data_IF_446750692680
#
_entry.id   IF_446750692680
#
_cell.length_a   1.000
_cell.length_b   1.000
_cell.length_c   1.000
_cell.angle_alpha   90.00
_cell.angle_beta   90.00
_cell.angle_gamma   90.00
#
_symmetry.space_group_name_H-M   'P 1'
#
loop_
_entity.id
_entity.type
_entity.pdbx_description
1 polymer ?
#
# COMPACT_ATOMS: atom_id res chain seq x y z
N UNK A 1 -15.05 12.67 20.61
CA UNK A 1 -15.07 12.35 19.05
C UNK A 1 -14.56 11.05 18.85
N UNK A 2 -14.44 10.45 19.39
CA UNK A 2 -14.29 9.07 19.41
C UNK A 2 -14.17 8.63 17.60
N UNK A 3 -13.07 8.62 17.05
CA UNK A 3 -12.97 7.57 15.84
C UNK A 3 -12.90 6.43 16.10
N UNK A 4 -14.00 5.54 15.61
CA UNK A 4 -14.27 4.35 15.91
C UNK A 4 -13.17 4.22 14.84
N UNK A 5 -12.01 3.25 14.94
CA UNK A 5 -11.10 2.90 14.09
C UNK A 5 -11.61 1.30 13.94
N UNK A 6 -12.47 1.24 13.26
CA UNK A 6 -12.91 -0.68 13.12
C UNK A 6 -11.87 -1.48 12.66
N UNK A 7 -11.77 -2.35 12.93
CA UNK A 7 -10.71 -3.35 12.81
C UNK A 7 -11.04 -3.73 11.26
N UNK A 8 -9.94 -3.01 10.65
CA UNK A 8 -10.09 -3.99 8.83
C UNK A 8 -8.86 -4.22 9.20
N UNK A 9 -8.37 -5.78 8.65
CA UNK A 9 -6.99 -6.45 8.53
C UNK A 9 -6.02 -5.11 7.72
N UNK A 10 -6.37 -4.64 6.73
CA UNK A 10 -5.97 -3.81 6.07
C UNK A 10 -4.72 -2.41 6.67
N UNK A 11 -5.57 -2.23 7.94
CA UNK A 11 -5.02 -0.99 8.61
C UNK A 11 -3.93 -1.87 9.38
N UNK A 12 -3.63 -3.11 10.27
CA UNK A 12 -2.38 -4.01 10.54
C UNK A 12 -0.80 -4.06 10.05
N UNK A 13 -1.73 -3.90 8.66
CA UNK A 13 0.16 -3.27 7.34
C UNK A 13 -0.25 -2.10 6.87
N UNK A 14 -0.57 -0.98 7.50
CA UNK A 14 -0.79 -0.03 6.43
C UNK A 14 0.37 0.69 5.76
N UNK A 15 1.47 0.29 7.15
CA UNK A 15 2.91 0.81 6.25
C UNK A 15 3.22 0.34 4.99
N UNK A 16 2.53 -0.92 4.76
CA UNK A 16 3.25 -1.23 3.33
C UNK A 16 2.22 -2.30 2.95
N UNK A 17 1.46 -1.88 2.19
CA UNK A 17 0.31 -2.52 1.30
C UNK A 17 0.24 -3.29 0.17
N UNK A 18 0.31 -4.97 0.52
CA UNK A 18 1.07 -5.94 -1.02
C UNK A 18 0.17 -5.07 -2.17
N UNK A 19 0.20 -5.50 -2.86
CA UNK A 19 -0.17 -5.66 -4.09
C UNK A 19 -0.13 -7.57 -4.72
N UNK A 20 -1.54 -8.13 -5.11
CA UNK A 20 -1.85 -9.40 -5.40
C UNK A 20 -0.82 -9.36 -6.88
N UNK A 21 0.28 -9.41 -7.22
CA UNK A 21 0.64 -9.72 -8.68
C UNK A 21 0.18 -10.84 -9.67
N UNK A 22 0.00 -12.12 -8.74
CA UNK A 22 -0.22 -13.21 -9.12
C UNK A 22 -1.61 -13.24 -9.65
N UNK A 23 -2.75 -12.75 -9.49
CA UNK A 23 -4.02 -12.65 -10.25
C UNK A 23 -4.28 -11.08 -10.82
N UNK A 24 -4.09 -11.05 -11.99
CA UNK A 24 -4.72 -9.90 -12.72
C UNK A 24 -6.53 -10.04 -12.72
N UNK A 25 -7.10 -9.67 -12.19
CA UNK A 25 -8.63 -9.37 -12.12
C UNK A 25 -8.19 -8.24 -13.83
N UNK A 26 -8.74 -8.28 -14.26
CA UNK A 26 -8.72 -7.62 -15.53
C UNK A 26 -9.85 -6.67 -15.48
N UNK A 27 -10.91 -6.63 -14.69
CA UNK A 27 -11.85 -5.48 -13.95
C UNK A 27 -11.03 -4.19 -13.06
N UNK A 28 -10.11 -5.26 -12.64
CA UNK A 28 -9.37 -3.76 -11.24
C UNK A 28 -8.48 -3.58 -11.90
N UNK A 29 -8.02 -2.15 -11.07
CA UNK A 29 -6.45 -2.07 -10.74
C UNK A 29 -5.22 -2.68 -10.36
N UNK A 30 -5.93 -2.95 -9.62
CA UNK A 30 -4.77 -4.22 -9.12
C UNK A 30 -5.49 -5.34 -8.11
N UNK A 31 -4.82 -6.44 -7.37
CA UNK A 31 -5.41 -7.34 -6.03
C UNK A 31 -4.72 -6.51 -5.04
N UNK A 32 -5.04 -7.30 -3.99
CA UNK A 32 -4.47 -7.25 -2.65
C UNK A 32 -4.96 -6.08 -1.37
N UNK A 33 -4.48 -5.86 -0.28
CA UNK A 33 -4.93 -4.39 0.59
C UNK A 33 -4.64 -3.46 0.10
N UNK A 34 -3.55 -3.18 -1.24
CA UNK A 34 -3.47 -1.75 -1.26
C UNK A 34 -4.92 -1.56 -2.47
N UNK A 35 -5.33 -2.56 -3.39
CA UNK A 35 -6.50 -2.33 -3.96
C UNK A 35 -7.92 -1.79 -2.71
N UNK A 36 -7.75 -2.86 -2.10
CA UNK A 36 -8.88 -2.47 -0.90
C UNK A 36 -8.85 -0.81 -0.58
N UNK A 37 -7.78 -0.45 -0.02
CA UNK A 37 -7.55 0.76 -0.12
C UNK A 37 -8.12 1.97 -1.04
N UNK A 38 -7.59 2.00 -2.37
CA UNK A 38 -8.41 2.45 -3.22
C UNK A 38 -9.86 2.27 -3.45
N UNK A 39 -10.21 1.22 -3.27
CA UNK A 39 -11.97 0.90 -3.06
C UNK A 39 -12.24 2.09 -1.98
N UNK A 40 -11.80 1.93 -0.62
CA UNK A 40 -12.26 3.07 -0.07
C UNK A 40 -11.85 4.28 -0.02
N UNK A 41 -11.25 4.59 -0.81
CA UNK A 41 -10.77 6.10 -1.58
C UNK A 41 -11.80 6.91 -2.74
N UNK A 42 -12.93 5.47 -3.18
CA UNK A 42 -13.31 5.43 -4.47
C UNK A 42 -12.64 5.74 -5.60
N UNK A 43 -11.90 4.88 -5.92
CA UNK A 43 -10.99 4.66 -6.82
C UNK A 43 -10.81 2.83 -7.57
N UNK A 44 -12.49 2.91 -7.72
CA UNK A 44 -12.78 1.40 -8.82
C UNK A 44 -11.82 0.76 -9.87
N UNK A 45 -11.60 2.04 -10.99
CA UNK A 45 -11.10 1.90 -11.90
C UNK A 45 -10.11 2.97 -12.29
N UNK A 46 -8.68 3.07 -12.98
CA UNK A 46 -8.14 3.86 -13.59
C UNK A 46 -8.39 3.88 -14.88
N UNK A 47 -8.09 5.35 -14.98
CA UNK A 47 -8.78 5.73 -16.78
C UNK A 47 -7.89 4.72 -17.60
N UNK A 48 -8.40 4.26 -18.81
CA UNK A 48 -8.32 3.52 -19.87
C UNK A 48 -7.54 2.22 -19.16
N UNK A 49 -8.26 1.98 -18.02
CA UNK A 49 -8.27 0.59 -17.87
C UNK A 49 -6.92 0.28 -17.24
N UNK A 50 -6.12 1.40 -17.23
CA UNK A 50 -4.68 1.00 -16.66
C UNK A 50 -4.48 0.12 -15.62
N UNK A 51 -3.47 -0.50 -14.94
CA UNK A 51 -3.08 -1.50 -14.14
C UNK A 51 -2.26 -0.23 -13.39
N UNK A 52 -1.83 -0.64 -11.88
CA UNK A 52 -1.54 -0.34 -11.01
C UNK A 52 -0.06 -0.80 -11.67
N UNK A 53 0.34 -1.48 -12.00
CA UNK A 53 1.79 -2.10 -12.48
C UNK A 53 2.23 -1.54 -13.84
N UNK A 54 1.03 -1.01 -14.65
CA UNK A 54 1.91 -0.26 -15.80
C UNK A 54 2.45 1.42 -15.13
N UNK A 55 2.30 1.72 -14.07
CA UNK A 55 3.62 2.75 -13.39
C UNK A 55 4.41 2.45 -12.79
N UNK A 56 4.47 1.01 -12.36
CA UNK A 56 5.49 0.22 -11.54
C UNK A 56 6.59 -0.27 -11.99
N UNK A 57 6.17 -0.67 -13.71
CA UNK A 57 7.35 -1.13 -14.46
C UNK A 57 8.30 -0.30 -14.93
N UNK A 58 8.28 1.28 -15.16
CA UNK A 58 9.10 2.31 -15.40
C UNK A 58 9.66 3.42 -14.36
N UNK A 59 9.60 2.51 -13.08
CA UNK A 59 10.90 3.34 -12.16
C UNK A 59 10.64 2.70 -10.52
N UNK A 60 11.82 2.30 -10.31
CA UNK A 60 12.13 1.50 -9.04
C UNK A 60 11.65 2.50 -7.68
N UNK A 61 11.74 3.80 -7.37
CA UNK A 61 10.54 4.73 -6.76
C UNK A 61 9.40 4.41 -6.59
N UNK A 62 8.77 3.96 -7.16
CA UNK A 62 7.36 3.44 -7.56
C UNK A 62 6.72 2.78 -6.15
N UNK A 63 7.99 1.75 -5.87
CA UNK A 63 7.69 0.73 -4.69
C UNK A 63 8.35 0.60 -3.53
N UNK A 64 8.29 0.39 -2.17
CA UNK A 64 8.94 0.56 -1.18
C UNK A 64 9.49 -0.93 -1.32
N UNK A 65 9.28 -1.78 -1.52
CA UNK A 65 9.44 -3.52 -1.58
C UNK A 65 9.22 -4.33 -2.82
N UNK A 66 10.03 -5.17 -3.58
CA UNK A 66 9.41 -5.68 -4.57
C UNK A 66 9.95 -7.08 -4.14
N UNK A 67 9.25 -8.18 -4.14
CA UNK A 67 9.25 -9.77 -3.62
C UNK A 67 9.17 -10.37 -5.21
N UNK A 68 10.73 -11.56 -5.76
CA UNK A 68 10.46 -12.16 -6.62
C UNK A 68 10.26 -14.07 -5.88
N UNK A 69 8.91 -13.86 -6.31
CA UNK A 69 8.48 -15.44 -5.72
C UNK A 69 9.19 -16.67 -6.76
N UNK A 70 9.48 -17.83 -6.48
CA UNK A 70 9.91 -18.78 -7.12
C UNK A 70 8.88 -19.41 -7.95
N UNK A 71 8.85 -20.02 -9.08
CA UNK A 71 7.56 -20.04 -10.11
C UNK A 71 7.29 -21.81 -9.42
N UNK A 72 7.83 -22.50 -9.25
CA UNK A 72 7.93 -23.76 -8.07
C UNK A 72 6.21 -23.46 -6.85
N UNK A 73 6.13 -22.06 -6.60
CA UNK A 73 5.66 -21.91 -5.41
C UNK A 73 4.48 -21.41 -6.92
N UNK A 74 4.19 -21.58 -7.15
CA UNK A 74 2.68 -21.23 -8.41
C UNK A 74 2.40 -22.56 -9.07
N UNK A 75 3.54 -23.03 -9.70
CA UNK A 75 3.10 -24.45 -10.44
C UNK A 75 2.88 -25.46 -9.48
N UNK A 76 2.82 -25.42 -7.60
CA UNK A 76 2.36 -26.45 -6.95
C UNK A 76 0.50 -26.31 -6.71
N UNK A 77 0.10 -25.04 -7.50
CA UNK A 77 -0.86 -24.74 -7.03
C UNK A 77 -1.95 -25.62 -7.90
N UNK A 78 -2.68 -26.92 -7.37
CA UNK A 78 -3.49 -26.95 -8.45
C UNK A 78 -4.76 -26.41 -8.88
N UNK A 79 -4.94 -25.36 -7.76
CA UNK A 79 -6.53 -24.31 -7.65
C UNK A 79 -6.25 -23.49 -8.70
N UNK A 80 -5.00 -22.93 -9.28
CA UNK A 80 -4.53 -21.91 -9.61
C UNK A 80 -5.54 -20.76 -10.12
N UNK A 81 -6.13 -19.65 -9.87
CA UNK A 81 -5.24 -19.05 -8.58
C UNK A 81 -5.83 -18.80 -7.37
N UNK A 82 -6.80 -19.90 -7.10
CA UNK A 82 -6.72 -19.46 -5.45
C UNK A 82 -6.13 -20.17 -4.84
N UNK A 83 -5.50 -19.43 -3.93
CA UNK A 83 -4.26 -20.33 -3.24
C UNK A 83 -4.93 -21.74 -2.46
N UNK A 84 -3.82 -22.23 -2.10
CA UNK A 84 -4.17 -23.52 -1.29
C UNK A 84 -4.48 -23.37 0.43
N UNK A 85 -5.34 -24.12 0.85
CA UNK A 85 -5.58 -23.76 2.62
C UNK A 85 -4.23 -24.08 3.52
N UNK A 86 -3.57 -25.00 2.93
CA UNK A 86 -2.58 -25.75 3.75
C UNK A 86 -0.85 -25.30 2.56
N UNK A 87 -0.79 -23.99 3.23
CA UNK A 87 0.96 -23.76 2.70
C UNK A 87 2.07 -24.33 3.80
N UNK A 88 2.72 -25.12 2.86
CA UNK A 88 3.62 -25.28 3.59
C UNK A 88 4.94 -24.53 3.82
N UNK A 89 5.15 -23.57 2.99
CA UNK A 89 6.04 -22.55 2.38
C UNK A 89 5.53 -21.08 2.26
N UNK A 90 5.80 -20.62 3.11
CA UNK A 90 5.28 -19.12 3.39
C UNK A 90 6.51 -17.97 2.26
N UNK A 91 6.41 -18.28 1.45
CA UNK A 91 7.06 -17.08 0.27
C UNK A 91 6.76 -15.67 0.20
N UNK A 92 5.45 -15.44 0.05
CA UNK A 92 4.55 -14.11 0.08
C UNK A 92 4.35 -13.93 1.56
N UNK A 93 4.08 -12.76 1.74
CA UNK A 93 3.37 -12.22 2.78
C UNK A 93 2.05 -12.54 3.26
N UNK A 94 1.20 -13.06 2.30
CA UNK A 94 0.01 -13.42 2.56
C UNK A 94 0.08 -15.00 4.03
N UNK A 95 1.50 -15.45 3.87
CA UNK A 95 1.40 -15.97 4.53
C UNK A 95 1.76 -15.76 6.13
N UNK A 96 2.03 -14.27 6.31
CA UNK A 96 2.29 -13.50 7.77
C UNK A 96 1.43 -13.03 8.16
N UNK A 97 0.42 -14.14 8.13
CA UNK A 97 -0.96 -13.66 9.25
C UNK A 97 -0.17 -13.85 10.47
N UNK A 98 0.04 -12.67 10.95
CA UNK A 98 0.03 -12.90 12.50
C UNK A 98 -0.44 -13.84 13.25
N UNK A 99 0.42 -15.09 13.19
CA UNK A 99 0.14 -16.06 14.32
C UNK A 99 0.51 -16.08 15.66
N UNK A 100 -0.35 -15.71 16.20
CA UNK A 100 -0.46 -15.36 18.27
C UNK A 100 0.07 -14.02 18.87
N UNK A 101 -0.34 -14.19 20.12
CA UNK A 101 -0.23 -13.04 20.97
C UNK A 101 0.66 -11.89 20.82
N UNK A 102 0.79 -10.70 21.10
CA UNK A 102 2.19 -9.89 20.79
C UNK A 102 2.74 -9.99 22.40
N UNK A 103 3.58 -10.90 22.32
CA UNK A 103 4.92 -10.64 23.32
C UNK A 103 5.89 -10.14 23.31
N UNK A 104 5.65 -9.33 21.85
CA UNK A 104 7.04 -8.32 21.86
C UNK A 104 7.13 -7.19 20.91
N UNK A 105 7.43 -5.71 21.63
CA UNK A 105 7.07 -4.31 20.89
C UNK A 105 7.31 -4.90 19.00
N UNK A 106 8.34 -5.77 18.70
CA UNK A 106 8.44 -6.06 17.68
C UNK A 106 7.37 -6.48 16.68
N UNK A 107 6.86 -7.27 16.98
CA UNK A 107 5.21 -7.71 16.27
C UNK A 107 4.47 -6.63 16.36
N UNK A 108 4.40 -5.25 16.87
CA UNK A 108 3.89 -4.27 16.49
C UNK A 108 4.58 -3.22 15.03
N UNK A 109 5.45 -3.77 14.20
CA UNK A 109 6.27 -3.24 13.30
C UNK A 109 5.49 -4.21 12.46
N UNK A 110 5.68 -3.63 10.82
CA UNK A 110 5.36 -4.73 9.87
C UNK A 110 6.59 -5.51 9.56
N UNK A 111 6.53 -6.49 9.55
CA UNK A 111 7.18 -7.96 9.20
C UNK A 111 8.30 -7.67 8.23
N UNK A 112 8.40 -6.71 7.21
CA UNK A 112 9.03 -6.19 6.63
C UNK A 112 10.27 -4.52 7.48
N UNK A 113 9.71 -4.76 8.99
CA UNK A 113 10.39 -3.45 9.34
C UNK A 113 11.44 -3.79 10.38
N UNK A 114 11.65 -5.55 11.04
CA UNK A 114 12.29 -5.96 12.08
C UNK A 114 13.41 -6.22 11.51
N UNK A 115 14.06 -7.65 12.10
CA UNK A 115 15.14 -8.39 11.56
C UNK A 115 15.23 -9.13 10.85
N UNK A 116 13.61 -9.51 9.95
CA UNK A 116 13.11 -9.94 9.12
C UNK A 116 13.60 -9.07 7.79
N UNK A 117 13.47 -7.83 7.85
CA UNK A 117 13.71 -6.88 6.47
C UNK A 117 14.99 -6.95 5.77
N UNK A 118 16.30 -7.46 7.05
CA UNK A 118 17.51 -7.31 6.74
C UNK A 118 17.87 -8.76 5.41
N UNK A 119 17.16 -9.52 6.14
CA UNK A 119 17.36 -10.99 5.73
C UNK A 119 16.23 -11.26 4.34
N UNK A 120 15.11 -10.85 4.55
CA UNK A 120 14.05 -10.99 3.53
C UNK A 120 14.14 -9.72 2.67
N UNK A 121 14.91 -8.59 3.05
CA UNK A 121 15.93 -7.94 1.74
C UNK A 121 17.21 -8.45 0.71
N UNK A 122 17.99 -9.28 1.56
CA UNK A 122 18.81 -9.37 1.34
C UNK A 122 18.61 -10.72 0.71
N UNK A 123 17.95 -11.67 0.42
CA UNK A 123 17.28 -13.39 -0.08
C UNK A 123 16.48 -12.87 -0.81
N UNK A 124 15.52 -11.59 -1.23
CA UNK A 124 13.57 -11.76 -1.93
C UNK A 124 14.05 -10.70 -2.57
N UNK A 125 14.78 -9.12 -2.66
CA UNK A 125 14.58 -7.73 -2.96
C UNK A 125 15.44 -7.81 -4.25
N UNK A 126 15.09 -8.01 -5.39
CA UNK A 126 15.40 -8.03 -6.64
C UNK A 126 16.00 -5.92 -6.77
N UNK A 127 17.14 -6.36 -7.11
CA UNK A 127 17.82 -4.53 -7.50
C UNK A 127 17.53 -4.69 -8.99
N UNK A 128 16.48 -3.45 -9.53
CA UNK A 128 16.85 -3.42 -10.96
C UNK A 128 15.12 -3.29 -11.00
N UNK A 129 14.98 -2.74 -12.18
CA UNK A 129 13.85 -2.82 -13.24
C UNK A 129 13.55 -3.97 -13.80
N UNK A 130 13.09 -4.76 -13.23
CA UNK A 130 12.72 -6.07 -14.32
C UNK A 130 11.51 -6.01 -14.74
N UNK A 131 11.23 -5.77 -16.32
CA UNK A 131 10.45 -5.85 -16.38
C UNK A 131 9.68 -7.26 -15.94
N UNK A 132 8.35 -7.12 -15.53
CA UNK A 132 8.28 -8.69 -15.26
C UNK A 132 6.86 -8.74 -15.87
N UNK A 133 7.91 -10.16 -17.09
CA UNK A 133 6.90 -10.81 -17.60
C UNK A 133 5.96 -11.54 -17.25
N UNK A 134 4.63 -11.76 -17.76
CA UNK A 134 3.72 -12.72 -17.20
C UNK A 134 3.87 -14.23 -18.18
N UNK A 135 3.87 -15.09 -16.88
CA UNK A 135 4.71 -16.36 -16.92
C UNK A 135 2.75 -17.48 -17.19
N UNK A 136 2.86 -18.25 -17.62
CA UNK A 136 1.74 -19.30 -17.89
C UNK A 136 1.66 -20.58 -16.83
N UNK A 137 0.65 -20.54 -16.28
CA UNK A 137 0.19 -21.73 -15.31
C UNK A 137 -0.19 -22.60 -16.46
N UNK A 138 0.42 -24.12 -15.49
CA UNK A 138 -0.06 -25.21 -16.20
C UNK A 138 -1.73 -25.50 -16.51
N UNK A 139 -2.62 -24.76 -15.96
CA UNK A 139 -4.02 -24.90 -16.44
C UNK A 139 -4.35 -23.58 -17.28
N UNK A 140 -3.44 -22.96 -18.44
CA UNK A 140 -3.45 -22.03 -18.97
C UNK A 140 -3.48 -20.27 -18.30
N UNK A 141 -3.95 -20.40 -17.25
CA UNK A 141 -4.01 -18.94 -16.68
C UNK A 141 -2.17 -18.46 -16.18
N UNK A 142 -2.48 -16.92 -16.44
CA UNK A 142 -1.13 -15.96 -16.57
C UNK A 142 -1.18 -16.06 -15.29
N UNK A 143 0.13 -15.36 -14.70
CA UNK A 143 0.62 -15.08 -13.40
C UNK A 143 2.42 -14.28 -13.73
N UNK A 144 2.17 -13.14 -12.66
CA UNK A 144 3.47 -12.78 -12.68
C UNK A 144 3.83 -13.23 -11.19
N UNK A 145 5.40 -13.74 -11.56
CA UNK A 145 6.24 -14.57 -10.02
C UNK A 145 6.64 -13.66 -9.09
N UNK A 146 6.06 -12.43 -8.33
CA UNK A 146 5.90 -11.58 -7.73
C UNK A 146 5.39 -10.73 -7.07
N UNK A 147 5.39 -9.80 -6.05
CA UNK A 147 4.60 -9.25 -5.23
C UNK A 147 5.25 -7.83 -4.99
N UNK A 148 4.61 -7.23 -4.97
CA UNK A 148 4.73 -5.36 -4.65
C UNK A 148 4.33 -4.98 -3.48
N UNK A 149 5.03 -4.47 -2.71
CA UNK A 149 4.76 -3.54 -1.43
C UNK A 149 4.73 -2.48 -1.69
N UNK A 150 3.43 -1.19 -1.91
CA UNK A 150 3.43 0.49 -1.63
C UNK A 150 3.39 0.93 -0.62
N UNK A 151 3.45 2.16 0.36
CA UNK A 151 2.84 2.40 1.07
C UNK A 151 1.55 3.31 0.78
N UNK A 152 0.84 3.09 1.75
CA UNK A 152 -0.73 3.00 1.77
C UNK A 152 -1.10 4.84 1.06
N UNK A 153 0.15 5.96 1.48
CA UNK A 153 -0.08 7.04 1.15
C UNK A 153 -0.37 7.22 -0.91
N UNK A 154 0.82 6.18 -1.37
CA UNK A 154 0.72 6.25 -2.99
C UNK A 154 -0.92 5.66 -3.09
N UNK A 155 -1.57 5.54 -2.27
CA UNK A 155 -3.13 5.61 -2.85
C UNK A 155 -3.54 6.50 -2.88
N UNK A 156 -3.47 8.30 -2.26
CA UNK A 156 -4.16 9.63 -2.75
C UNK A 156 -3.41 9.87 -3.79
N UNK A 157 -1.96 9.14 -4.34
CA UNK A 157 -1.23 9.96 -5.70
C UNK A 157 -2.81 9.20 -6.88
N UNK A 158 -3.43 7.98 -6.95
CA UNK A 158 -3.95 6.90 -7.42
C UNK A 158 -5.26 7.91 -7.48
N UNK A 159 -5.39 8.29 -6.28
CA UNK A 159 -6.67 9.13 -6.25
C UNK A 159 -6.98 10.74 -6.92
N UNK A 160 -5.78 11.20 -6.49
CA UNK A 160 -5.87 12.65 -7.33
C UNK A 160 -5.82 12.28 -9.02
N UNK A 161 -4.89 11.45 -9.13
CA UNK A 161 -4.60 10.60 -10.81
C UNK A 161 -6.41 10.81 -11.01
N UNK A 162 -6.76 9.58 -10.98
CA UNK A 162 -8.26 9.54 -11.16
C UNK A 162 -9.14 10.60 -11.12
N UNK A 163 -8.65 11.78 -10.15
CA UNK A 163 -9.88 12.56 -10.17
C UNK A 163 -9.46 13.82 -11.27
N UNK A 164 -7.74 14.05 -11.62
CA UNK A 164 -7.45 14.99 -12.45
C UNK A 164 -7.75 14.27 -13.98
N UNK A 165 -8.04 13.24 -14.13
CA UNK A 165 -8.04 12.69 -15.46
C UNK A 165 -9.15 11.92 -15.71
N UNK A 166 -10.43 12.15 -14.87
CA UNK A 166 -11.55 11.42 -14.96
C UNK A 166 -12.15 11.54 -16.42
N UNK A 167 -11.95 12.30 -16.88
CA UNK A 167 -12.42 12.46 -18.37
C UNK A 167 -11.58 12.24 -19.54
N UNK A 168 -10.51 12.18 -19.12
CA UNK A 168 -9.47 11.94 -20.34
C UNK A 168 -10.10 11.15 -21.80
N UNK A 169 -10.35 10.02 -21.47
CA UNK A 169 -11.00 9.38 -22.87
C UNK A 169 -12.19 9.97 -23.75
N UNK A 170 -13.12 11.18 -22.88
CA UNK A 170 -14.06 11.74 -23.77
C UNK A 170 -12.84 12.63 -24.49
N UNK A 171 -11.61 13.21 -24.65
CA UNK A 171 -10.76 14.21 -25.71
C UNK A 171 -9.91 13.59 -26.21
N UNK A 172 -9.15 12.29 -25.51
CA UNK A 172 -7.72 11.66 -26.41
C UNK A 172 -7.97 10.31 -26.37
N UNK A 173 -7.68 10.15 -27.63
CA UNK A 173 -7.61 7.95 -27.89
C UNK A 173 -6.52 7.97 -27.14
N UNK A 174 -6.91 6.52 -26.99
CA UNK A 174 -6.59 5.51 -25.95
C UNK A 174 -4.62 5.51 -25.85
N UNK A 175 -4.09 5.82 -27.09
CA UNK A 175 -2.90 5.22 -26.97
C UNK A 175 -1.88 6.67 -26.49
N UNK A 176 -2.28 8.11 -27.02
CA UNK A 176 -2.24 9.03 -26.80
C UNK A 176 -2.18 9.72 -25.08
N UNK A 177 -4.05 9.35 -24.90
CA UNK A 177 -4.00 9.36 -23.26
C UNK A 177 -3.47 8.69 -22.18
N UNK A 178 -3.04 7.41 -22.24
CA UNK A 178 -2.30 6.47 -21.64
C UNK A 178 -1.05 7.07 -21.41
N UNK A 179 -0.64 8.05 -22.50
CA UNK A 179 1.00 8.10 -21.73
C UNK A 179 1.00 9.44 -21.26
N UNK A 180 0.13 10.17 -21.13
CA UNK A 180 -0.83 11.56 -20.52
C UNK A 180 -1.08 11.34 -19.32
N UNK A 181 -1.87 10.01 -18.59
CA UNK A 181 -1.99 9.64 -17.72
C UNK A 181 -0.44 9.20 -16.86
N UNK A 182 -0.16 8.11 -17.09
CA UNK A 182 1.79 8.23 -17.01
C UNK A 182 2.29 8.95 -16.67
N UNK A 183 2.64 10.16 -17.57
CA UNK A 183 3.31 11.81 -17.23
C UNK A 183 2.57 12.08 -16.05
N UNK A 184 1.23 12.08 -15.92
CA UNK A 184 0.26 12.73 -15.02
C UNK A 184 0.88 12.34 -13.60
N UNK A 185 0.79 10.76 -13.77
CA UNK A 185 1.13 10.06 -12.37
C UNK A 185 2.45 10.23 -11.95
N UNK A 186 3.30 10.50 -12.29
CA UNK A 186 4.93 11.38 -12.13
C UNK A 186 4.90 12.31 -11.14
N UNK A 187 4.09 13.45 -12.11
CA UNK A 187 4.00 14.70 -11.60
C UNK A 187 3.31 14.58 -9.99
N UNK A 188 2.18 14.27 -9.74
CA UNK A 188 1.31 14.00 -8.33
C UNK A 188 2.15 13.20 -7.75
N UNK A 189 2.45 11.91 -7.93
CA UNK A 189 4.10 10.97 -6.87
C UNK A 189 4.70 12.34 -6.55
N UNK A 190 5.65 12.69 -7.65
CA UNK A 190 6.55 13.84 -7.08
C UNK A 190 6.20 14.81 -5.85
N UNK A 191 5.09 15.12 -5.77
CA UNK A 191 4.78 16.28 -5.17
C UNK A 191 4.09 15.53 -3.63
N UNK A 192 3.44 14.02 -3.52
CA UNK A 192 3.71 13.65 -2.55
C UNK A 192 4.95 12.93 -1.90
N UNK A 193 5.52 12.58 -2.51
CA UNK A 193 7.04 12.38 -1.89
C UNK A 193 7.62 12.76 -0.97
N UNK A 194 7.63 14.40 -0.99
CA UNK A 194 7.49 15.48 0.10
C UNK A 194 6.65 14.83 1.67
N UNK A 195 5.88 13.97 1.69
CA UNK A 195 5.21 13.90 3.05
C UNK A 195 4.90 12.17 3.28
N UNK A 196 5.90 11.56 2.19
CA UNK A 196 6.30 10.31 2.35
C UNK A 196 6.77 9.76 4.30
N UNK A 197 7.87 10.50 4.73
CA UNK A 197 8.12 10.36 5.86
C UNK A 197 6.81 10.76 7.08
N UNK A 198 6.01 12.01 6.96
CA UNK A 198 4.79 11.92 7.45
C UNK A 198 4.13 11.18 7.87
N UNK A 199 3.65 10.56 6.43
CA UNK A 199 2.95 9.44 6.14
C UNK A 199 3.12 8.35 6.53
N UNK A 200 4.65 7.81 6.76
CA UNK A 200 5.06 6.74 7.11
C UNK A 200 5.19 6.48 8.39
N UNK A 201 5.05 7.93 8.99
CA UNK A 201 5.15 7.75 10.88
C UNK A 201 4.02 7.15 10.89
N UNK A 202 2.84 8.02 10.66
CA UNK A 202 1.30 7.87 10.73
C UNK A 202 0.65 6.77 10.68
N UNK A 203 1.46 5.77 9.37
CA UNK A 203 0.77 4.30 9.07
C UNK A 203 1.55 3.43 10.30
N UNK A 204 2.97 4.07 10.76
CA UNK A 204 3.24 3.20 11.91
C UNK A 204 2.29 3.10 13.51
N UNK A 205 2.10 4.42 13.54
CA UNK A 205 1.16 5.04 15.01
C UNK A 205 0.05 3.75 14.37
N UNK A 206 -0.91 4.07 13.83
CA UNK A 206 -2.10 3.61 13.37
C UNK A 206 -1.99 1.89 12.64
N UNK A 207 -1.37 1.10 12.30
CA UNK A 207 -0.80 -0.27 12.70
C UNK A 207 -0.20 -0.60 13.70
N UNK A 208 0.32 0.06 14.74
CA UNK A 208 0.84 -0.08 16.14
C UNK A 208 -0.35 -0.34 16.91
N UNK A 209 -1.64 0.40 16.42
CA UNK A 209 -2.73 0.79 17.79
C UNK A 209 -3.53 -0.35 16.96
N UNK A 210 -4.48 -0.15 16.30
CA UNK A 210 -4.74 -1.54 15.54
C UNK A 210 -4.41 -3.26 15.99
N UNK A 211 -3.46 -3.21 15.80
CA UNK A 211 -2.62 -4.29 16.45
C UNK A 211 -2.77 -4.30 18.00
N UNK A 212 -2.78 -3.62 18.68
CA UNK A 212 -2.98 -3.68 20.15
C UNK A 212 -4.07 -3.65 20.76
N UNK A 213 -5.49 -3.15 19.96
CA UNK A 213 -7.02 -3.05 19.79
C UNK A 213 -7.37 -4.75 19.46
N UNK A 214 -6.70 -4.99 18.86
CA UNK A 214 -6.96 -6.62 18.37
C UNK A 214 -6.75 -7.56 19.35
N UNK A 215 -5.39 -7.32 19.66
CA UNK A 215 -4.61 -8.16 20.69
C UNK A 215 -4.88 -8.24 22.31
N UNK A 216 -6.12 -7.40 22.71
CA UNK A 216 -6.32 -6.66 23.69
C UNK A 216 -6.21 -7.78 25.24
N UNK A 217 -5.38 -8.77 25.21
CA UNK A 217 -5.81 -9.64 26.14
C UNK A 217 -3.95 -9.78 26.47
N UNK A 218 -3.01 -9.20 26.03
CA UNK A 218 -1.33 -9.78 25.98
C UNK A 218 -0.19 -8.99 26.49
N UNK A 219 -0.96 -7.67 25.84
CA UNK A 219 0.05 -6.53 26.16
C UNK A 219 0.06 -5.36 27.57
N UNK A 220 1.24 -5.42 28.03
CA UNK A 220 1.23 -4.55 28.76
C UNK A 220 2.41 -3.65 28.95
N UNK A 221 1.69 -2.84 27.56
CA UNK A 221 3.03 -1.52 27.03
C UNK A 221 1.89 -0.07 27.53
N UNK A 222 2.18 0.75 28.18
CA UNK A 222 1.77 2.13 28.20
C UNK A 222 1.47 2.98 26.95
N UNK A 223 0.80 3.94 26.62
CA UNK A 223 1.43 4.80 25.27
C UNK A 223 2.37 5.96 24.99
N UNK A 224 2.99 5.59 25.86
CA UNK A 224 4.14 6.50 26.07
C UNK A 224 5.68 5.83 25.58
N UNK A 225 5.27 4.54 26.23
CA UNK A 225 6.70 3.32 25.73
C UNK A 225 6.26 3.24 24.54
N UNK A 226 5.10 3.12 24.27
CA UNK A 226 4.82 2.60 22.47
C UNK A 226 5.09 3.80 21.63
N UNK A 227 5.23 4.86 21.64
CA UNK A 227 5.54 6.15 21.25
C UNK A 227 6.99 6.57 21.14
N UNK A 228 7.51 6.27 22.52
CA UNK A 228 8.74 6.48 21.95
C UNK A 228 9.62 5.13 21.32
N UNK A 229 9.41 3.95 21.55
CA UNK A 229 9.50 2.94 20.89
C UNK A 229 9.41 3.23 19.19
N UNK A 230 8.28 3.51 19.00
CA UNK A 230 7.92 3.77 17.20
C UNK A 230 9.03 5.09 16.71
N UNK A 231 9.27 5.86 17.58
CA UNK A 231 9.64 6.76 17.01
C UNK A 231 11.85 6.94 16.68
N UNK A 232 11.94 5.93 18.04
CA UNK A 232 13.27 5.63 17.96
C UNK A 232 13.76 4.62 17.10
N UNK A 233 12.13 3.46 16.64
CA UNK A 233 12.08 2.51 15.46
C UNK A 233 12.59 3.53 13.80
N UNK A 234 11.46 4.56 13.92
CA UNK A 234 11.65 5.31 12.61
C UNK A 234 12.97 6.32 12.64
N UNK A 235 14.29 6.54 13.45
CA UNK A 235 14.65 7.29 13.91
C UNK A 235 14.05 9.10 13.39
N UNK A 236 12.69 9.81 14.10
CA UNK A 236 12.29 10.39 14.22
C UNK A 236 12.09 11.06 15.47
N UNK A 237 11.86 12.15 15.69
CA UNK A 237 12.18 13.41 16.91
C UNK A 237 10.86 13.71 16.86
N UNK A 238 11.02 14.59 17.69
CA UNK A 238 9.96 15.43 18.68
C UNK A 238 9.45 16.57 17.39
N UNK A 239 10.99 17.24 16.94
CA UNK A 239 10.57 18.31 16.27
C UNK A 239 9.95 17.76 14.53
N UNK A 240 10.11 16.97 14.09
CA UNK A 240 9.90 15.45 13.14
C UNK A 240 8.26 15.26 13.13
N UNK A 241 7.78 15.47 14.75
CA UNK A 241 6.59 15.49 14.80
C UNK A 241 5.39 16.74 14.76
N UNK A 242 6.05 17.76 14.92
CA UNK A 242 5.75 19.28 14.91
C UNK A 242 5.38 19.48 13.24
N UNK A 243 6.44 19.27 12.59
CA UNK A 243 6.63 19.15 11.43
C UNK A 243 5.55 18.40 10.74
N UNK A 244 5.27 17.21 11.04
CA UNK A 244 4.08 16.33 10.40
C UNK A 244 3.06 16.99 10.73
N UNK A 245 2.48 17.60 12.30
CA UNK A 245 0.93 18.10 12.36
C UNK A 245 1.21 19.37 10.64
N UNK A 246 2.30 20.45 10.70
CA UNK A 246 1.78 21.30 9.51
C UNK A 246 1.59 21.08 8.65
N UNK A 247 2.52 19.51 8.06
CA UNK A 247 2.01 19.30 6.73
C UNK A 247 0.76 19.24 6.44
N UNK A 248 0.07 18.33 7.50
CA UNK A 248 -1.00 17.44 7.79
C UNK A 248 -2.05 18.53 7.59
N UNK A 249 -1.62 20.01 8.17
CA UNK A 249 -2.84 21.10 7.87
C UNK A 249 -2.75 21.84 6.68
N UNK A 250 -1.75 21.87 5.89
CA UNK A 250 -1.38 22.13 4.78
C UNK A 250 -2.04 21.20 3.96
N UNK A 251 -2.24 19.91 3.58
CA UNK A 251 -2.73 18.65 2.92
C UNK A 251 -4.04 19.33 2.84
N UNK A 252 -4.82 18.90 4.95
CA UNK A 252 -6.09 19.46 4.83
C UNK A 252 -6.39 21.00 4.26
N UNK A 253 -5.81 22.00 4.16
CA UNK A 253 -6.10 23.07 3.72
C UNK A 253 -6.56 23.17 2.10
N UNK A 254 -5.09 22.47 1.87
CA UNK A 254 -5.33 22.06 0.25
C UNK A 254 -6.77 21.44 -0.33
N UNK A 255 -6.90 20.61 0.49
CA UNK A 255 -8.31 19.87 -0.39
C UNK A 255 -9.87 20.52 -0.10
N UNK A 256 -9.85 20.82 1.46
CA UNK A 256 -10.60 21.94 1.70
C UNK A 256 -10.63 23.22 0.76
N UNK A 257 -9.65 23.46 0.11
CA UNK A 257 -9.73 24.68 -0.84
C UNK A 257 -10.35 23.99 -2.41
N UNK A 258 -10.02 23.40 -2.45
CA UNK A 258 -10.26 22.26 -3.86
C UNK A 258 -11.72 21.83 -3.64
N UNK A 259 -12.57 21.40 -2.36
CA UNK A 259 -14.04 21.15 -2.42
C UNK A 259 -14.27 22.22 -2.31
N UNK A 260 -13.89 23.63 -2.08
CA UNK A 260 -15.10 25.17 -1.85
C UNK A 260 -14.84 25.58 -3.39
N UNK A 261 -13.83 24.90 -4.73
CA UNK A 261 -13.95 25.26 -5.85
C UNK A 261 -14.23 24.69 -6.80
N UNK A 262 -14.63 23.83 -6.67
CA UNK A 262 -15.29 22.62 -7.49
C UNK A 262 -16.49 22.56 -7.12
N UNK A 263 -17.18 23.00 -6.69
CA UNK A 263 -18.78 23.30 -5.78
C UNK A 263 -19.44 22.11 -5.26
N UNK A 264 -18.82 21.30 -4.72
CA UNK A 264 -19.10 20.15 -3.92
C UNK A 264 -19.16 20.56 -2.46
N UNK A 265 -19.88 21.55 -2.32
CA UNK A 265 -20.67 21.86 -1.28
C UNK A 265 -21.18 20.77 -0.38
N UNK A 266 -20.14 20.44 1.10
CA UNK A 266 -20.33 19.88 2.29
C UNK A 266 -20.53 18.22 2.45
N UNK A 267 -19.59 17.79 3.31
CA UNK A 267 -19.60 16.79 3.88
C UNK A 267 -19.76 18.12 5.41
N UNK A 268 -20.59 17.63 5.68
CA UNK A 268 -21.40 18.08 6.66
C UNK A 268 -21.67 16.31 7.08
N UNK A 269 -20.56 15.99 8.61
CA UNK A 269 -21.05 14.75 9.02
C UNK A 269 -22.33 15.00 10.34
N UNK A 270 -23.11 14.46 9.72
CA UNK A 270 -23.77 13.68 11.23
C UNK A 270 -23.17 12.60 12.07
#
# INVERSE_FOLDING_TARGET
MSINIKDDPVDYHLQYLGINAPYIDETKPCGGHFYKRLEKLGVIELPYKLKVFDFIQNDETFYELMVELPEEYFQRWGSYPIPPIDFEHPAGSYCFDFKGSINNKLELLHPYETSLLNSFVNQYKVKGSKVIEPKTHPNGKNYRNCEYYLSYWRAYVFFELNMECKFIGKYLPEQEGKEIVKGKYIDINNKWLKYGATFGRLAAYQSAMSKLDFFSSSFSCNYADLSLYLLEHMSASKEDLLEDMEKLLTIHYRWMGQCKSSGLSNYTSD
#
